data_IF_917968883636
#
_entry.id   IF_917968883636
#
_cell.length_a   1.000
_cell.length_b   1.000
_cell.length_c   1.000
_cell.angle_alpha   90.00
_cell.angle_beta   90.00
_cell.angle_gamma   90.00
#
_symmetry.space_group_name_H-M   'P 1'
#
loop_
_entity.id
_entity.type
_entity.pdbx_description
1 polymer ?
#
# COMPACT_ATOMS: atom_id res chain seq x y z
N UNK A 1 12.83 -6.32 0.17
CA UNK A 1 12.34 -6.84 1.36
C UNK A 1 10.89 -6.67 2.21
N UNK A 2 10.87 -5.23 2.42
CA UNK A 2 9.32 -5.01 3.17
C UNK A 2 8.20 -5.69 2.56
N UNK A 3 8.56 -5.36 1.27
CA UNK A 3 7.01 -5.63 0.39
C UNK A 3 6.75 -7.54 -0.10
N UNK A 4 7.91 -7.97 0.57
CA UNK A 4 8.34 -9.84 0.62
C UNK A 4 7.44 -10.22 1.82
N UNK A 5 7.42 -9.43 2.68
CA UNK A 5 6.71 -9.85 4.06
C UNK A 5 5.46 -10.44 3.92
N UNK A 6 4.73 -11.30 4.27
CA UNK A 6 3.71 -11.63 4.99
C UNK A 6 2.96 -10.64 5.73
N UNK A 7 1.63 -10.33 5.57
CA UNK A 7 1.12 -9.55 6.20
C UNK A 7 0.49 -10.44 7.44
N UNK A 8 0.49 -9.25 8.63
CA UNK A 8 0.22 -9.66 10.03
C UNK A 8 -1.26 -9.69 10.47
N UNK A 9 -1.59 -11.07 10.65
CA UNK A 9 -2.43 -11.48 11.25
C UNK A 9 -2.61 -11.87 12.57
N UNK A 10 -3.90 -11.88 12.86
CA UNK A 10 -4.25 -12.52 14.29
C UNK A 10 -4.36 -14.02 14.35
N UNK A 11 -3.64 -14.42 15.23
CA UNK A 11 -3.95 -15.96 15.52
C UNK A 11 -3.85 -16.56 16.76
N UNK A 12 -4.28 -17.95 17.33
CA UNK A 12 -3.85 -18.35 18.50
C UNK A 12 -2.71 -19.03 18.53
N UNK A 13 -2.02 -19.64 17.05
CA UNK A 13 -0.92 -19.89 17.25
C UNK A 13 0.21 -19.17 17.04
N UNK A 14 1.05 -19.10 18.30
CA UNK A 14 2.27 -18.25 18.24
C UNK A 14 3.32 -18.91 17.71
N UNK A 15 3.85 -17.73 17.41
CA UNK A 15 5.19 -18.06 15.58
C UNK A 15 6.17 -16.87 16.08
N UNK A 16 6.36 -16.43 17.11
CA UNK A 16 6.96 -15.05 17.51
C UNK A 16 6.75 -13.55 16.83
N UNK A 17 7.37 -12.96 16.98
CA UNK A 17 7.40 -11.52 16.78
C UNK A 17 8.95 -11.78 15.64
N UNK A 18 9.32 -11.91 14.82
CA UNK A 18 10.64 -11.50 14.06
C UNK A 18 11.12 -10.51 14.27
N UNK A 19 10.65 -9.27 13.56
CA UNK A 19 11.01 -7.80 13.14
C UNK A 19 11.19 -7.28 15.26
N UNK A 20 10.86 -7.60 15.94
CA UNK A 20 10.88 -7.32 17.48
C UNK A 20 11.84 -8.25 18.02
N UNK A 21 11.89 -9.54 17.43
CA UNK A 21 13.10 -10.78 18.14
C UNK A 21 12.09 -11.13 19.47
N UNK A 22 10.85 -11.11 19.41
CA UNK A 22 10.42 -11.54 20.42
C UNK A 22 9.79 -13.08 20.65
N UNK A 23 9.83 -14.09 21.14
CA UNK A 23 9.64 -15.73 21.71
C UNK A 23 7.78 -15.65 21.18
N UNK A 24 7.30 -14.63 22.52
CA UNK A 24 5.58 -14.10 22.59
C UNK A 24 5.82 -13.01 22.11
N UNK A 25 4.57 -12.58 21.63
CA UNK A 25 4.08 -11.14 21.47
C UNK A 25 2.55 -11.39 21.12
N UNK A 26 2.10 -10.09 21.65
CA UNK A 26 0.88 -9.94 21.22
C UNK A 26 0.58 -8.28 21.56
N UNK A 27 -0.38 -7.82 20.36
CA UNK A 27 -1.54 -6.14 20.70
C UNK A 27 -1.52 -6.50 22.52
N UNK A 28 -1.69 -5.36 22.94
CA UNK A 28 -1.94 -5.19 24.13
C UNK A 28 -2.46 -3.88 24.83
N UNK A 29 -1.83 -2.95 24.49
CA UNK A 29 -2.14 -1.16 24.32
C UNK A 29 -3.21 -0.36 24.11
N UNK A 30 -4.09 -0.55 23.19
CA UNK A 30 -4.82 -0.04 22.31
C UNK A 30 -6.09 -0.70 22.13
N UNK A 31 -7.23 -0.90 23.66
CA UNK A 31 -8.32 -1.66 23.29
C UNK A 31 -9.90 -1.18 22.85
N UNK A 32 -9.35 0.29 22.80
CA UNK A 32 -10.47 1.46 22.18
C UNK A 32 -10.61 1.21 20.78
N UNK A 33 -9.37 1.02 20.08
CA UNK A 33 -9.50 0.59 18.64
C UNK A 33 -9.04 -0.14 17.77
N UNK A 34 -8.55 -1.30 18.99
CA UNK A 34 -8.39 -2.98 18.61
C UNK A 34 -8.80 -3.68 19.37
N UNK A 35 -10.34 -4.86 18.38
CA UNK A 35 -10.93 -5.91 19.93
C UNK A 35 -9.89 -6.95 20.10
N UNK A 36 -8.89 -7.75 19.54
CA UNK A 36 -7.93 -8.45 19.79
C UNK A 36 -7.52 -7.74 20.93
N UNK A 37 -6.77 -6.92 21.21
CA UNK A 37 -6.58 -5.95 22.99
C UNK A 37 -7.63 -6.52 24.43
N UNK A 38 -8.84 -5.99 23.29
CA UNK A 38 -10.12 -6.13 24.68
C UNK A 38 -9.91 -7.83 24.44
N UNK A 39 -9.84 -8.60 23.70
CA UNK A 39 -9.76 -10.42 23.96
C UNK A 39 -8.33 -10.50 24.66
N UNK A 40 -7.45 -9.85 24.44
CA UNK A 40 -6.39 -10.41 25.69
C UNK A 40 -6.68 -9.72 27.14
N UNK A 41 -7.06 -9.01 27.09
CA UNK A 41 -7.48 -8.18 28.58
C UNK A 41 -8.59 -8.80 29.14
N UNK A 42 -9.28 -9.67 28.52
CA UNK A 42 -10.60 -10.01 29.03
C UNK A 42 -9.97 -11.67 29.99
N UNK A 43 -8.93 -12.44 28.78
CA UNK A 43 -8.53 -13.85 29.02
C UNK A 43 -7.66 -13.71 30.70
N UNK A 44 -6.64 -12.43 30.34
CA UNK A 44 -5.66 -12.10 31.75
C UNK A 44 -6.76 -12.33 32.65
N UNK A 45 -7.63 -10.94 32.72
CA UNK A 45 -8.70 -10.67 33.85
C UNK A 45 -9.17 -12.40 34.25
N UNK A 46 -9.90 -12.92 33.28
CA UNK A 46 -10.27 -14.05 33.29
C UNK A 46 -9.27 -15.43 34.66
N UNK A 47 -7.74 -15.14 33.86
CA UNK A 47 -7.09 -15.89 34.85
C UNK A 47 -6.86 -15.14 35.84
N UNK A 48 -6.82 -14.21 36.02
CA UNK A 48 -6.63 -12.94 37.77
C UNK A 48 -7.46 -14.18 38.52
N UNK A 49 -8.78 -13.74 38.15
CA UNK A 49 -10.62 -14.01 38.84
C UNK A 49 -10.14 -15.62 38.96
N UNK A 50 -9.31 -16.27 38.43
CA UNK A 50 -8.99 -18.06 38.85
C UNK A 50 -10.55 -18.96 37.66
N UNK A 51 -10.87 -18.05 37.02
CA UNK A 51 -12.03 -18.48 35.78
C UNK A 51 -11.90 -19.64 34.85
N UNK A 52 -12.49 -20.31 34.59
CA UNK A 52 -12.45 -20.90 33.41
C UNK A 52 -12.20 -20.51 32.13
N UNK A 53 -11.03 -20.11 31.43
CA UNK A 53 -10.89 -19.91 30.02
C UNK A 53 -11.75 -20.09 29.03
N UNK A 54 -12.43 -19.76 28.15
CA UNK A 54 -12.90 -20.43 27.14
C UNK A 54 -12.41 -20.05 25.77
N UNK A 55 -11.67 -21.06 25.11
CA UNK A 55 -10.93 -20.57 24.20
C UNK A 55 -11.44 -20.72 22.88
N UNK A 56 -12.43 -21.60 22.62
CA UNK A 56 -13.33 -22.26 21.49
C UNK A 56 -13.50 -21.40 20.54
N UNK A 57 -13.95 -19.96 20.98
CA UNK A 57 -14.01 -19.09 19.75
C UNK A 57 -12.92 -18.19 19.43
N UNK A 58 -12.07 -18.09 20.16
CA UNK A 58 -10.43 -17.22 19.82
C UNK A 58 -10.37 -17.14 18.61
N UNK A 59 -9.65 -18.18 18.12
CA UNK A 59 -9.35 -18.93 16.34
C UNK A 59 -10.58 -18.14 15.95
N UNK A 60 -11.64 -18.27 15.40
CA UNK A 60 -12.72 -17.04 14.70
C UNK A 60 -12.69 -15.78 14.96
N UNK A 61 -12.13 -15.14 16.27
CA UNK A 61 -12.28 -14.22 16.38
C UNK A 61 -11.47 -13.45 16.31
N UNK A 62 -9.86 -13.98 16.10
CA UNK A 62 -8.73 -13.61 15.45
C UNK A 62 -8.84 -13.13 14.02
N UNK A 63 -9.14 -14.50 13.27
CA UNK A 63 -9.62 -14.38 11.77
C UNK A 63 -10.63 -13.04 11.56
N UNK A 64 -11.61 -13.18 12.06
CA UNK A 64 -12.74 -11.96 11.83
C UNK A 64 -11.77 -10.34 11.69
N UNK A 65 -11.00 -10.44 13.30
CA UNK A 65 -9.97 -8.97 13.38
C UNK A 65 -9.32 -9.00 12.21
N UNK A 66 -8.53 -10.02 11.71
CA UNK A 66 -7.55 -9.76 10.48
C UNK A 66 -8.20 -9.43 9.56
N UNK A 67 -9.56 -9.78 8.71
CA UNK A 67 -10.44 -9.58 7.95
C UNK A 67 -10.64 -8.09 8.18
N UNK A 68 -11.23 -7.87 9.25
CA UNK A 68 -11.81 -6.27 9.56
C UNK A 68 -10.72 -5.44 9.57
N UNK A 69 -9.48 -5.46 9.83
CA UNK A 69 -8.37 -5.17 9.63
C UNK A 69 -8.15 -4.55 8.17
N UNK A 70 -7.94 -5.75 7.78
CA UNK A 70 -7.40 -5.27 5.72
C UNK A 70 -8.53 -4.59 5.46
N UNK A 71 -9.72 -4.44 5.37
CA UNK A 71 -10.86 -4.13 5.08
C UNK A 71 -10.92 -2.80 5.35
N UNK A 72 -10.25 -2.31 6.56
CA UNK A 72 -10.58 -1.22 7.57
C UNK A 72 -8.98 -0.13 6.25
N UNK A 73 -7.99 -1.09 6.77
CA UNK A 73 -6.51 -0.19 5.72
C UNK A 73 -7.15 -0.18 4.21
N UNK A 74 -8.09 -0.64 3.54
CA UNK A 74 -8.51 -0.39 2.07
C UNK A 74 -9.28 0.83 2.05
N UNK A 75 -10.13 0.49 3.48
CA UNK A 75 -11.22 1.49 3.31
C UNK A 75 -10.30 2.75 3.09
N UNK A 76 -9.86 3.19 4.33
CA UNK A 76 -8.73 3.96 4.06
C UNK A 76 -8.00 4.67 3.40
N UNK A 77 -7.18 3.72 2.79
CA UNK A 77 -6.28 3.98 1.42
C UNK A 77 -7.36 4.73 0.20
N UNK A 78 -8.57 3.96 0.21
CA UNK A 78 -9.54 4.19 -0.94
C UNK A 78 -9.97 5.73 -0.76
N UNK A 79 -10.00 6.15 0.45
CA UNK A 79 -10.76 7.46 0.98
C UNK A 79 -8.98 7.97 0.50
N UNK A 80 -8.44 8.00 1.08
CA UNK A 80 -6.90 9.18 0.57
C UNK A 80 -6.89 9.22 -0.90
N UNK A 81 -7.14 7.99 -1.72
CA UNK A 81 -7.11 8.44 -3.15
C UNK A 81 -8.10 8.82 -3.77
N UNK A 82 -9.27 9.21 -3.21
CA UNK A 82 -10.33 9.64 -3.98
C UNK A 82 -9.68 10.94 -3.22
N UNK A 83 -9.42 11.28 -2.30
CA UNK A 83 -9.10 13.42 -1.70
C UNK A 83 -8.23 13.51 -2.66
N UNK A 84 -7.06 12.66 -3.35
CA UNK A 84 -5.64 13.07 -3.95
C UNK A 84 -6.33 13.37 -5.10
N UNK A 85 -7.28 12.22 -5.86
CA UNK A 85 -8.32 12.50 -7.03
C UNK A 85 -8.63 14.00 -7.03
N UNK A 86 -9.49 14.32 -6.23
CA UNK A 86 -10.37 15.07 -5.80
C UNK A 86 -9.76 16.94 -5.99
N UNK A 87 -8.05 16.70 -5.61
CA UNK A 87 -7.48 18.37 -5.29
C UNK A 87 -6.72 18.45 -6.55
N UNK A 88 -6.51 17.40 -7.44
CA UNK A 88 -5.87 17.20 -8.65
C UNK A 88 -6.52 17.26 -9.43
N UNK A 89 -7.90 17.62 -9.11
CA UNK A 89 -8.61 17.88 -10.47
C UNK A 89 -8.55 18.93 -11.02
N UNK A 90 -8.63 20.01 -10.53
CA UNK A 90 -8.58 21.43 -10.87
C UNK A 90 -7.30 21.66 -11.45
N UNK A 91 -6.51 20.74 -11.80
CA UNK A 91 -4.80 20.75 -11.57
C UNK A 91 -4.37 19.98 -13.06
N UNK A 92 -5.47 19.52 -13.77
CA UNK A 92 -5.09 18.78 -15.60
C UNK A 92 -4.31 19.58 -16.21
N UNK A 93 -4.20 19.75 -16.75
CA UNK A 93 -2.55 20.29 -18.05
C UNK A 93 -1.97 20.72 -17.27
N UNK A 94 -1.32 20.96 -15.88
CA UNK A 94 -0.65 21.31 -14.89
C UNK A 94 0.75 20.53 -14.87
N UNK A 95 1.75 20.95 -15.32
CA UNK A 95 3.45 19.59 -14.46
C UNK A 95 3.57 19.89 -13.50
N UNK A 96 4.20 18.74 -13.08
CA UNK A 96 5.12 18.69 -11.81
C UNK A 96 6.56 18.11 -11.85
N UNK A 97 6.97 18.34 -10.68
CA UNK A 97 8.53 16.81 -10.98
C UNK A 97 7.50 15.78 -10.15
N UNK A 98 8.09 15.05 -10.18
CA UNK A 98 7.71 13.35 -9.26
C UNK A 98 9.01 12.23 -9.51
N UNK A 99 8.54 11.30 -9.03
CA UNK A 99 9.29 10.15 -8.36
C UNK A 99 8.89 8.98 -9.23
N UNK A 100 9.25 8.00 -9.78
CA UNK A 100 8.62 6.95 -10.29
C UNK A 100 8.66 5.73 -9.07
N UNK A 101 7.39 5.75 -8.49
CA UNK A 101 6.98 4.76 -7.65
C UNK A 101 7.30 3.21 -7.59
N UNK A 102 6.51 2.88 -9.44
CA UNK A 102 6.19 1.36 -9.36
C UNK A 102 6.95 1.63 -10.74
N UNK A 103 6.99 -0.02 -11.21
CA UNK A 103 7.05 -0.45 -12.45
C UNK A 103 5.97 -1.65 -12.95
N UNK A 104 5.33 -1.92 -13.45
CA UNK A 104 4.53 -2.86 -14.26
C UNK A 104 3.99 -2.79 -15.49
N UNK A 105 4.07 -4.24 -16.01
CA UNK A 105 3.33 -4.09 -17.63
C UNK A 105 3.23 -3.06 -18.27
N UNK A 106 1.95 -2.69 -17.84
CA UNK A 106 1.15 -1.67 -18.53
C UNK A 106 1.41 -0.05 -18.10
N UNK A 107 2.81 0.08 -17.70
CA UNK A 107 3.95 1.47 -17.10
C UNK A 107 3.80 1.71 -16.36
N UNK A 108 4.55 2.84 -15.61
CA UNK A 108 5.13 3.60 -14.99
C UNK A 108 4.02 4.23 -13.89
N UNK A 109 4.06 3.90 -12.67
CA UNK A 109 3.80 4.84 -11.36
C UNK A 109 4.54 5.49 -11.04
N UNK A 110 3.95 6.91 -10.87
CA UNK A 110 4.69 8.60 -10.75
C UNK A 110 4.15 8.39 -9.57
N UNK A 111 4.88 9.40 -8.42
CA UNK A 111 4.59 9.79 -7.20
C UNK A 111 4.98 11.26 -7.63
N UNK A 112 4.11 12.77 -7.31
CA UNK A 112 4.40 14.05 -7.24
C UNK A 112 4.81 14.04 -6.28
N UNK A 113 6.05 14.87 -6.23
CA UNK A 113 7.01 15.30 -4.91
C UNK A 113 6.14 16.15 -3.81
N UNK A 114 5.58 17.46 -4.58
CA UNK A 114 4.62 18.04 -3.90
C UNK A 114 3.86 17.79 -2.68
N UNK A 115 3.54 16.48 -3.32
CA UNK A 115 1.81 16.57 -2.93
C UNK A 115 1.29 14.93 -2.76
N UNK A 116 2.39 14.03 -2.57
CA UNK A 116 2.62 12.60 -3.24
C UNK A 116 1.31 12.16 -3.73
N UNK A 117 1.13 12.58 -4.48
CA UNK A 117 0.01 12.24 -5.23
C UNK A 117 0.34 11.48 -6.37
N UNK A 118 -0.19 9.75 -6.41
CA UNK A 118 0.53 9.11 -7.15
C UNK A 118 -0.06 9.06 -8.37
N UNK A 119 0.14 8.21 -9.99
CA UNK A 119 -0.39 8.05 -10.84
C UNK A 119 0.08 7.30 -11.73
N UNK A 120 -0.72 6.75 -13.16
CA UNK A 120 0.08 6.18 -13.98
C UNK A 120 0.65 6.71 -15.02
N UNK A 121 1.44 6.76 -15.55
CA UNK A 121 2.30 6.93 -17.42
C UNK A 121 2.10 5.73 -17.77
N UNK A 122 0.89 5.60 -18.75
CA UNK A 122 1.33 4.33 -19.45
C UNK A 122 2.29 3.97 -20.52
N UNK A 123 2.82 2.63 -20.43
CA UNK A 123 3.93 2.34 -21.17
C UNK A 123 3.68 2.98 -22.92
N UNK A 124 2.77 3.14 -23.36
CA UNK A 124 3.04 3.46 -24.63
C UNK A 124 2.95 4.86 -24.62
N UNK A 125 2.20 5.84 -23.76
CA UNK A 125 2.63 7.53 -23.61
C UNK A 125 4.02 7.68 -23.02
N UNK A 126 5.33 6.68 -22.97
CA UNK A 126 6.33 7.24 -22.74
C UNK A 126 6.90 7.61 -24.06
N UNK A 127 7.74 8.94 -24.01
CA UNK A 127 8.42 9.40 -24.52
C UNK A 127 9.96 9.28 -25.61
N UNK A 128 10.20 9.54 -27.12
CA UNK A 128 10.85 9.20 -27.09
C UNK A 128 11.72 7.89 -27.81
N UNK A 129 10.83 6.79 -27.65
CA UNK A 129 11.67 5.54 -27.54
C UNK A 129 9.99 4.58 -27.81
N UNK A 130 10.19 3.15 -28.24
CA UNK A 130 9.32 1.87 -28.28
C UNK A 130 9.89 1.78 -26.45
N UNK A 131 9.30 1.50 -25.52
CA UNK A 131 9.46 0.41 -24.23
C UNK A 131 9.60 -0.79 -24.19
N UNK A 132 10.19 -1.42 -23.53
CA UNK A 132 10.57 -3.15 -23.20
C UNK A 132 9.92 -3.25 -21.72
N UNK A 133 9.02 -3.48 -21.12
CA UNK A 133 8.94 -3.92 -19.99
C UNK A 133 10.16 -5.08 -19.15
N UNK A 134 11.28 -4.66 -18.72
CA UNK A 134 12.18 -5.33 -18.26
C UNK A 134 11.48 -6.28 -16.58
N UNK A 135 11.07 -6.94 -16.48
CA UNK A 135 9.88 -7.55 -15.40
C UNK A 135 11.30 -7.81 -14.14
N UNK A 136 12.37 -8.41 -14.43
CA UNK A 136 13.64 -8.99 -13.57
C UNK A 136 13.60 -7.63 -13.08
N UNK A 137 14.26 -6.83 -13.22
CA UNK A 137 14.82 -5.66 -13.13
C UNK A 137 13.79 -4.42 -12.78
N UNK A 138 12.60 -4.68 -12.56
CA UNK A 138 11.49 -3.38 -12.00
C UNK A 138 11.75 -2.31 -12.78
N UNK A 139 12.10 -2.10 -14.67
CA UNK A 139 12.14 -0.94 -15.08
C UNK A 139 11.41 -1.12 -16.84
N UNK A 140 11.78 -0.01 -17.68
CA UNK A 140 11.26 0.09 -18.32
C UNK A 140 12.99 0.37 -19.81
N UNK A 141 13.00 -0.34 -20.94
CA UNK A 141 14.24 -0.06 -21.48
C UNK A 141 13.89 0.23 -23.16
N UNK A 142 13.93 1.38 -23.38
CA UNK A 142 14.20 2.18 -24.98
C UNK A 142 15.07 1.13 -25.94
N UNK A 143 14.26 0.60 -26.85
CA UNK A 143 14.41 -0.40 -27.75
C UNK A 143 15.72 0.48 -28.63
N UNK A 144 16.06 1.28 -29.01
CA UNK A 144 16.51 2.65 -29.97
C UNK A 144 17.26 3.11 -29.10
N UNK A 145 17.04 3.73 -27.69
CA UNK A 145 17.86 4.77 -27.63
C UNK A 145 18.53 4.17 -26.26
N UNK A 146 18.11 2.61 -25.46
CA UNK A 146 18.71 2.34 -24.36
C UNK A 146 18.25 3.29 -23.19
N UNK A 147 17.47 4.52 -23.29
CA UNK A 147 17.06 5.16 -22.09
C UNK A 147 15.84 4.14 -21.24
N UNK A 148 15.70 4.41 -20.00
CA UNK A 148 15.63 3.36 -18.67
C UNK A 148 14.87 4.32 -18.19
N UNK A 149 13.40 3.74 -17.64
CA UNK A 149 12.98 4.08 -16.48
C UNK A 149 12.87 3.23 -15.66
N UNK A 150 13.12 3.41 -14.15
CA UNK A 150 13.16 2.53 -12.75
C UNK A 150 12.65 3.35 -11.56
N UNK A 151 12.48 2.32 -11.02
CA UNK A 151 12.17 2.81 -9.31
C UNK A 151 13.39 3.65 -9.27
N UNK A 152 12.50 4.85 -8.48
CA UNK A 152 13.68 6.24 -7.94
C UNK A 152 13.72 6.75 -8.46
N UNK A 153 13.96 6.64 -9.77
CA UNK A 153 14.36 8.14 -11.29
C UNK A 153 13.14 9.19 -11.16
N UNK A 154 13.79 10.23 -10.75
CA UNK A 154 13.20 11.53 -11.03
C UNK A 154 12.60 12.03 -12.47
N UNK A 155 11.26 12.15 -12.55
CA UNK A 155 10.92 12.44 -13.71
C UNK A 155 10.26 13.82 -13.94
N UNK A 156 9.51 14.52 -14.97
CA UNK A 156 8.78 15.27 -15.25
C UNK A 156 7.21 15.06 -15.86
N UNK A 157 6.02 15.16 -15.15
CA UNK A 157 5.14 14.83 -15.78
C UNK A 157 3.86 15.58 -15.74
N UNK A 158 3.27 15.62 -16.76
CA UNK A 158 2.16 16.06 -17.12
C UNK A 158 0.98 15.81 -16.14
N UNK A 159 -0.40 16.02 -15.68
CA UNK A 159 -1.50 15.74 -15.34
C UNK A 159 -2.42 15.66 -16.49
N UNK A 160 -2.95 14.70 -17.29
CA UNK A 160 -3.53 14.59 -18.42
C UNK A 160 -5.26 14.34 -18.12
N UNK A 161 -5.33 13.16 -16.84
CA UNK A 161 -6.52 13.18 -16.04
C UNK A 161 -6.81 13.13 -14.88
N UNK A 162 -7.89 13.50 -14.50
CA UNK A 162 -8.37 12.89 -12.90
C UNK A 162 -9.26 12.06 -13.02
N UNK A 163 -9.42 10.95 -12.69
CA UNK A 163 -10.70 10.45 -13.12
C UNK A 163 -11.02 9.85 -11.72
N UNK A 164 -11.89 10.24 -10.76
CA UNK A 164 -12.68 10.42 -9.76
C UNK A 164 -13.76 8.79 -9.96
N UNK A 165 -14.47 8.48 -11.09
CA UNK A 165 -15.07 7.29 -11.27
C UNK A 165 -14.41 6.45 -11.27
N UNK A 166 -12.90 6.25 -11.98
CA UNK A 166 -12.04 5.28 -12.00
C UNK A 166 -10.99 5.06 -11.12
N UNK A 167 -10.71 6.02 -9.82
CA UNK A 167 -10.13 6.21 -8.74
C UNK A 167 -8.41 5.89 -9.35
N UNK A 168 -8.29 6.91 -10.39
CA UNK A 168 -7.18 7.01 -11.03
C UNK A 168 -6.72 8.20 -11.54
N UNK A 169 -5.68 8.68 -11.59
CA UNK A 169 -4.60 9.75 -12.06
C UNK A 169 -3.94 9.27 -13.09
N UNK A 170 -3.85 9.74 -14.07
CA UNK A 170 -3.29 9.63 -15.81
C UNK A 170 -2.44 10.72 -16.03
N UNK A 171 -0.67 10.54 -16.19
CA UNK A 171 -0.15 11.42 -16.24
C UNK A 171 0.99 11.06 -17.49
N UNK A 172 1.64 11.70 -18.04
CA UNK A 172 2.50 11.82 -19.11
C UNK A 172 4.07 12.40 -18.56
N UNK A 173 4.84 11.86 -19.39
CA UNK A 173 6.32 12.29 -19.14
C UNK A 173 6.59 13.14 -19.95
N UNK A 174 7.26 14.42 -19.28
CA UNK A 174 8.05 15.43 -20.01
C UNK A 174 9.10 14.81 -20.67
N UNK A 175 9.65 15.59 -21.99
CA UNK A 175 11.12 15.18 -22.89
C UNK A 175 11.95 16.20 -21.54
#
# INVERSE_FOLDING_TARGET
MIRSMSKAEYTTKNIGHYGLSFENYTHFTSPIRRYPDVMVHRLIQAEIDGEKIKTDETETLCKHSTHMEILATKAERDSVKLMQIKFMKDKEGKTFDAVISGVVARGVFVEVVENKCEGLVKAKDLPGDFYVHDEKNHRFVGEKTGKKYQLGDKTRVMLIKADQIKKRLDFQVLT
#
